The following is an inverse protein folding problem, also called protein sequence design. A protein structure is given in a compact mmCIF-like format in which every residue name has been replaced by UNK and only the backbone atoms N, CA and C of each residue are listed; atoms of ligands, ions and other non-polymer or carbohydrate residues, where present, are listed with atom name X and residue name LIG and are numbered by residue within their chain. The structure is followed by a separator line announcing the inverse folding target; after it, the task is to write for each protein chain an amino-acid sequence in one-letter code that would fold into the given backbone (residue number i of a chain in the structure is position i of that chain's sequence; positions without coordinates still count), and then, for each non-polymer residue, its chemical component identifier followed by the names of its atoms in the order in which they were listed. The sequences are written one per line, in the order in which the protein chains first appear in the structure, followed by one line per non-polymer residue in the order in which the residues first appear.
data_IF_795344778518
#
_entry.id   IF_795344778518
#
_cell.length_a   1.000
_cell.length_b   1.000
_cell.length_c   1.000
_cell.angle_alpha   90.00
_cell.angle_beta   90.00
_cell.angle_gamma   90.00
#
_symmetry.space_group_name_H-M   'P 1'
#
loop_
_entity.id
_entity.type
_entity.pdbx_description
1 polymer ?
#
# COMPACT_ATOMS: atom_id res chain seq x y z
N UNK A 1 -43.85 3.41 6.48
CA UNK A 1 -42.82 4.03 7.28
C UNK A 1 -41.45 3.69 7.68
N UNK A 2 -41.33 2.57 8.84
CA UNK A 2 -40.34 2.30 8.52
C UNK A 2 -39.19 0.75 7.38
N UNK A 3 -39.66 1.00 6.23
CA UNK A 3 -39.03 0.24 5.33
C UNK A 3 -38.12 1.36 4.56
N UNK A 4 -39.23 2.66 4.75
CA UNK A 4 -38.33 3.64 3.57
C UNK A 4 -37.13 4.51 4.37
N UNK A 5 -37.52 4.10 6.00
CA UNK A 5 -36.16 5.02 6.58
C UNK A 5 -35.05 3.94 6.45
N UNK A 6 -35.23 2.10 6.70
CA UNK A 6 -34.61 1.47 6.47
C UNK A 6 -33.58 1.46 5.16
N UNK A 7 -34.30 1.82 4.29
CA UNK A 7 -34.37 1.86 3.00
C UNK A 7 -33.00 3.50 2.53
N UNK A 8 -33.03 4.02 3.15
CA UNK A 8 -32.56 5.22 3.07
C UNK A 8 -30.86 5.15 3.95
N UNK A 9 -31.09 4.72 5.09
CA UNK A 9 -29.74 4.32 6.01
C UNK A 9 -29.06 3.26 5.16
N UNK A 10 -29.69 2.26 4.98
CA UNK A 10 -28.83 0.68 3.85
C UNK A 10 -28.16 1.75 3.12
N UNK A 11 -28.88 2.47 1.85
CA UNK A 11 -28.29 3.35 0.41
C UNK A 11 -27.42 4.76 1.69
N UNK A 12 -27.29 5.21 2.53
CA UNK A 12 -26.09 6.13 2.84
C UNK A 12 -25.31 5.52 3.12
N UNK A 13 -25.44 4.14 3.97
CA UNK A 13 -24.23 3.42 4.85
C UNK A 13 -23.23 2.44 3.10
N UNK A 14 -24.37 2.18 2.63
CA UNK A 14 -23.57 1.94 1.19
C UNK A 14 -22.51 2.66 0.40
N UNK A 15 -23.15 4.26 0.21
CA UNK A 15 -22.60 4.94 -0.35
C UNK A 15 -21.36 5.72 0.12
N UNK A 16 -21.76 5.73 1.62
CA UNK A 16 -20.11 6.20 2.75
C UNK A 16 -18.97 4.83 2.58
N UNK A 17 -19.46 3.68 2.56
CA UNK A 17 -18.82 2.40 2.14
C UNK A 17 -17.46 2.66 1.08
N UNK A 18 -18.74 2.92 -0.20
CA UNK A 18 -17.87 2.84 -1.29
C UNK A 18 -17.18 3.85 -1.89
N UNK A 19 -17.51 4.98 -1.40
CA UNK A 19 -16.39 6.30 -1.07
C UNK A 19 -15.01 6.24 -0.90
N UNK A 20 -14.62 5.26 0.40
CA UNK A 20 -13.39 4.99 0.54
C UNK A 20 -12.36 4.60 -0.24
N UNK A 21 -11.20 5.53 -0.53
CA UNK A 21 -10.06 4.55 -1.53
C UNK A 21 -9.93 3.57 -1.29
N UNK A 22 -9.69 2.49 -2.21
CA UNK A 22 -9.68 1.28 -2.43
C UNK A 22 -8.04 1.12 -1.69
N UNK A 23 -8.18 1.07 -0.33
CA UNK A 23 -7.15 0.69 -0.05
C UNK A 23 -5.93 -0.45 -0.51
N UNK A 24 -4.74 -0.74 -0.40
CA UNK A 24 -4.28 -1.28 -0.36
C UNK A 24 -3.70 -2.49 0.33
N UNK A 25 -3.37 -1.58 1.66
CA UNK A 25 -2.90 -2.78 2.79
C UNK A 25 -4.35 -3.35 3.68
N UNK A 26 -4.99 -4.13 3.01
CA UNK A 26 -5.77 -4.56 3.53
C UNK A 26 -5.98 -5.04 5.37
N UNK A 27 -5.06 -5.32 5.80
CA UNK A 27 -5.07 -6.05 7.24
C UNK A 27 -3.73 -4.77 8.45
N UNK A 28 -4.32 -4.47 9.32
CA UNK A 28 -3.32 -3.92 10.20
C UNK A 28 -4.51 -2.22 10.45
N UNK A 29 -4.27 -1.60 11.21
CA UNK A 29 -4.48 -0.35 11.51
C UNK A 29 -4.32 0.79 11.09
N UNK A 30 -5.01 1.21 9.92
CA UNK A 30 -4.52 2.45 9.19
C UNK A 30 -3.91 3.82 10.20
N UNK A 31 -2.80 3.89 9.36
CA UNK A 31 -2.10 5.11 10.67
C UNK A 31 -2.09 6.21 9.60
N UNK A 32 -1.49 5.92 8.05
CA UNK A 32 -1.76 7.22 7.28
C UNK A 32 -2.22 6.49 6.15
N UNK A 33 -2.94 7.97 5.02
CA UNK A 33 -3.01 7.41 3.73
C UNK A 33 -2.58 8.48 2.92
N UNK A 34 -1.58 9.16 2.19
CA UNK A 34 -1.56 10.69 1.39
C UNK A 34 -0.64 9.87 0.44
N UNK A 35 -1.21 11.20 -0.70
CA UNK A 35 -0.37 11.59 -2.34
C UNK A 35 0.58 12.37 -1.36
N UNK A 36 1.82 12.41 -2.60
CA UNK A 36 3.06 13.51 -2.00
C UNK A 36 3.62 13.41 -3.45
N UNK A 37 3.99 14.68 -4.05
CA UNK A 37 4.99 15.08 -5.08
C UNK A 37 6.04 14.98 -5.00
N UNK A 38 6.82 14.03 -5.80
CA UNK A 38 8.55 14.69 -5.39
C UNK A 38 9.03 14.77 -7.26
N UNK A 39 9.63 15.55 -7.33
CA UNK A 39 10.35 15.68 -8.57
C UNK A 39 9.25 16.08 -10.36
N UNK A 40 8.09 16.50 -9.43
CA UNK A 40 6.93 16.19 -10.63
C UNK A 40 6.39 14.89 -10.66
N UNK A 41 6.72 13.65 -9.78
CA UNK A 41 6.26 12.21 -9.83
C UNK A 41 5.07 12.27 -8.52
N UNK A 42 4.49 11.80 -8.91
CA UNK A 42 3.32 11.67 -7.54
C UNK A 42 3.42 10.19 -7.18
N UNK A 43 3.27 10.25 -5.82
CA UNK A 43 3.18 8.55 -5.12
C UNK A 43 2.23 8.57 -3.84
N UNK A 44 1.67 7.31 -3.77
CA UNK A 44 0.57 6.91 -3.24
C UNK A 44 1.38 6.45 -1.95
N UNK A 45 1.43 7.45 -0.44
CA UNK A 45 1.78 6.08 0.39
C UNK A 45 0.73 5.90 1.35
N UNK A 46 0.76 4.42 1.87
CA UNK A 46 -0.19 3.88 2.97
C UNK A 46 0.84 2.88 3.79
N UNK A 47 0.25 3.62 5.25
CA UNK A 47 0.87 2.98 6.24
C UNK A 47 -0.25 2.38 7.24
N UNK A 48 0.35 1.02 7.88
CA UNK A 48 -0.75 0.37 8.54
C UNK A 48 0.25 -0.10 9.91
N UNK A 49 -0.78 0.04 11.33
CA UNK A 49 0.14 -0.48 12.17
C UNK A 49 -0.61 -1.89 12.84
N UNK A 50 0.57 -2.59 13.09
CA UNK A 50 0.00 -3.84 14.12
C UNK A 50 0.17 -3.97 15.90
N UNK A 51 -0.09 -4.91 16.20
CA UNK A 51 -0.05 -4.76 17.82
C UNK A 51 1.28 -5.10 18.19
N UNK A 52 2.57 -6.17 17.38
CA UNK A 52 3.56 -6.62 17.76
C UNK A 52 4.24 -6.55 16.56
N UNK A 53 5.65 -6.98 16.71
CA UNK A 53 6.62 -7.04 15.43
C UNK A 53 6.46 -8.74 14.70
N UNK A 54 5.95 -9.44 15.41
CA UNK A 54 5.63 -10.76 14.70
C UNK A 54 4.73 -10.69 13.67
N UNK A 55 3.42 -10.33 14.15
CA UNK A 55 2.41 -10.03 13.31
C UNK A 55 2.46 -9.03 11.85
N UNK A 56 2.85 -7.89 12.10
CA UNK A 56 3.73 -7.14 11.19
C UNK A 56 4.75 -7.92 10.34
N UNK A 57 5.92 -8.89 11.04
CA UNK A 57 6.38 -9.63 9.58
C UNK A 57 5.49 -10.76 9.45
N UNK A 58 4.88 -11.62 9.79
CA UNK A 58 4.31 -12.30 9.78
C UNK A 58 3.10 -11.68 8.24
N UNK A 59 2.15 -10.49 8.17
CA UNK A 59 1.78 -10.16 7.20
C UNK A 59 2.39 -8.89 6.38
N UNK A 60 4.00 -8.89 6.86
CA UNK A 60 4.58 -8.57 5.43
C UNK A 60 4.64 -10.04 4.54
N UNK A 61 5.33 -10.98 5.01
CA UNK A 61 5.66 -12.12 4.36
C UNK A 61 4.14 -12.57 3.31
N UNK A 62 3.03 -12.74 4.32
CA UNK A 62 1.49 -12.64 3.29
C UNK A 62 1.30 -11.53 2.01
N UNK A 63 1.46 -10.36 2.40
CA UNK A 63 1.31 -9.60 1.16
C UNK A 63 2.47 -9.41 0.01
N UNK A 64 3.46 -9.91 0.60
CA UNK A 64 4.39 -10.06 -1.07
C UNK A 64 4.00 -11.43 -1.69
N UNK A 65 3.33 -12.29 -1.41
CA UNK A 65 3.02 -13.11 -2.89
C UNK A 65 1.64 -12.59 -3.58
N UNK A 66 0.77 -11.70 -2.64
CA UNK A 66 -0.16 -11.16 -3.17
C UNK A 66 0.05 -9.95 -4.23
N UNK A 67 1.42 -9.33 -4.58
CA UNK A 67 1.81 -8.53 -5.17
C UNK A 67 2.41 -9.17 -6.26
N UNK A 68 3.49 -9.87 -6.17
CA UNK A 68 4.05 -10.55 -6.98
C UNK A 68 3.46 -11.55 -7.97
N UNK A 69 2.90 -12.32 -7.50
CA UNK A 69 1.88 -12.95 -8.38
C UNK A 69 0.75 -12.31 -9.55
N UNK A 70 1.11 -10.73 -9.40
CA UNK A 70 0.57 -10.21 -10.54
C UNK A 70 0.96 -10.78 -11.54
N UNK A 71 -0.15 -10.51 -13.14
CA UNK A 71 0.35 -10.81 -14.72
C UNK A 71 1.76 -9.12 -15.13
N UNK A 72 1.51 -8.59 -14.38
CA UNK A 72 2.20 -7.02 -14.85
C UNK A 72 3.41 -7.05 -14.03
N UNK A 73 4.09 -8.13 -13.52
CA UNK A 73 5.60 -7.64 -12.48
C UNK A 73 6.51 -7.93 -13.82
N UNK A 74 7.39 -7.19 -13.76
CA UNK A 74 8.74 -7.32 -14.53
C UNK A 74 9.49 -7.19 -13.97
N UNK A 75 9.72 -6.70 -12.41
CA UNK A 75 11.34 -6.79 -11.79
C UNK A 75 10.62 -6.87 -10.22
N UNK A 76 11.62 -7.69 -9.26
CA UNK A 76 11.40 -7.52 -8.68
C UNK A 76 13.03 -7.16 -7.43
N UNK A 77 12.88 -5.97 -6.08
CA UNK A 77 14.03 -6.20 -5.65
C UNK A 77 13.99 -6.44 -4.50
N UNK A 78 14.97 -6.84 -3.65
CA UNK A 78 15.02 -6.82 -2.15
C UNK A 78 16.31 -5.83 -1.86
N UNK A 79 15.99 -5.48 -0.27
CA UNK A 79 16.58 -4.98 -0.18
C UNK A 79 18.46 -5.94 0.78
N UNK A 80 18.99 -5.71 0.23
CA UNK A 80 20.50 -6.79 0.69
C UNK A 80 20.80 -6.54 2.50
N UNK A 81 20.40 -5.60 3.05
CA UNK A 81 20.49 -5.19 4.48
C UNK A 81 19.49 -5.56 5.20
N UNK A 82 17.98 -5.14 4.79
CA UNK A 82 16.49 -5.77 5.25
C UNK A 82 16.09 -6.69 4.34
N UNK A 83 15.57 -7.97 4.65
CA UNK A 83 14.82 -8.87 3.81
C UNK A 83 13.43 -8.47 3.81
N UNK A 84 12.89 -7.55 4.91
CA UNK A 84 11.45 -6.96 5.06
C UNK A 84 11.42 -5.32 4.53
N UNK A 85 11.99 -5.40 3.44
CA UNK A 85 12.46 -3.74 2.54
C UNK A 85 12.92 -4.81 0.73
N UNK A 86 11.18 -4.14 0.04
CA UNK A 86 11.03 -4.76 -1.15
C UNK A 86 10.55 -4.22 -2.10
N UNK A 87 11.06 -3.73 -3.04
CA UNK A 87 10.61 -3.11 -4.27
C UNK A 87 10.44 -3.88 -5.33
N UNK A 88 9.21 -3.78 -5.56
CA UNK A 88 8.28 -4.42 -7.08
C UNK A 88 8.05 -3.62 -8.24
N UNK A 89 8.75 -3.90 -9.22
CA UNK A 89 8.47 -3.28 -10.52
C UNK A 89 7.34 -3.77 -11.56
N UNK A 90 6.64 -2.96 -11.87
CA UNK A 90 5.45 -3.37 -12.74
C UNK A 90 5.11 -2.67 -13.90
N UNK A 91 4.38 -3.07 -15.24
CA UNK A 91 4.53 -2.44 -15.83
C UNK A 91 3.82 -0.82 -15.92
N UNK A 92 2.67 -0.81 -15.16
CA UNK A 92 2.02 0.48 -15.07
C UNK A 92 2.59 1.00 -13.63
N UNK A 93 3.02 0.57 -12.83
CA UNK A 93 3.27 1.58 -11.69
C UNK A 93 4.80 0.66 -10.99
N UNK A 94 5.43 1.75 -9.86
CA UNK A 94 6.89 0.73 -9.00
C UNK A 94 6.09 0.99 -7.92
N UNK A 95 6.49 -0.09 -6.71
CA UNK A 95 5.73 -0.67 -5.69
C UNK A 95 7.02 -0.85 -4.47
N UNK A 96 7.27 -0.04 -3.51
CA UNK A 96 7.92 -0.54 -2.32
C UNK A 96 6.98 -0.84 -1.52
N UNK A 97 7.43 -2.23 -0.32
CA UNK A 97 6.91 -2.77 0.27
C UNK A 97 8.15 -2.61 1.76
N UNK A 98 8.19 -1.70 2.87
CA UNK A 98 8.90 -1.75 4.05
C UNK A 98 8.25 -2.38 4.71
N UNK A 99 8.68 -2.63 5.76
CA UNK A 99 8.46 -2.68 7.21
C UNK A 99 9.10 -2.08 8.32
N UNK A 100 8.59 -1.32 9.31
CA UNK A 100 9.26 -0.46 10.15
C UNK A 100 8.76 -0.90 11.58
N UNK A 101 9.39 -1.44 12.05
CA UNK A 101 9.08 -2.59 13.30
C UNK A 101 7.62 -3.37 13.41
N UNK A 102 6.73 -2.59 13.91
CA UNK A 102 5.20 -3.22 13.98
C UNK A 102 4.67 -2.29 12.82
N UNK A 103 5.01 -1.73 11.85
CA UNK A 103 4.49 -0.98 10.72
C UNK A 103 4.65 -1.69 9.93
N UNK A 104 3.86 -1.46 8.89
CA UNK A 104 4.49 -1.44 7.09
C UNK A 104 3.63 -0.56 6.28
N UNK A 105 4.24 0.08 5.54
CA UNK A 105 4.54 1.42 4.56
C UNK A 105 4.84 0.63 3.25
N UNK A 106 3.62 1.41 2.42
CA UNK A 106 3.30 1.01 0.90
C UNK A 106 4.03 2.60 0.22
N UNK A 107 4.66 2.47 -0.65
CA UNK A 107 4.93 3.45 -1.64
C UNK A 107 4.70 3.06 -2.72
N UNK A 108 3.19 3.59 -3.68
CA UNK A 108 3.15 3.02 -5.20
C UNK A 108 3.59 4.61 -5.92
N UNK A 109 3.99 4.34 -6.79
CA UNK A 109 4.16 5.61 -7.84
C UNK A 109 2.81 4.98 -8.94
N UNK A 110 2.96 6.64 -9.30
CA UNK A 110 1.14 6.35 -10.33
C UNK A 110 1.76 6.32 -11.45
N UNK A 111 3.32 6.59 -11.73
CA UNK A 111 3.69 6.15 -12.92
C UNK A 111 5.13 4.96 -13.05
N UNK A 112 4.87 3.88 -14.13
CA UNK A 112 6.09 3.19 -13.75
C UNK A 112 7.55 3.73 -13.75
N UNK A 113 8.36 2.99 -13.13
CA UNK A 113 10.10 3.71 -13.07
C UNK A 113 11.08 2.91 -12.53
N UNK A 114 12.56 2.99 -13.08
CA UNK A 114 13.32 1.82 -12.55
C UNK A 114 13.51 1.71 -11.00
N UNK A 115 13.72 1.21 -10.62
CA UNK A 115 14.38 0.67 -8.98
C UNK A 115 15.22 1.38 -8.59
N UNK A 116 16.03 2.06 -9.34
CA UNK A 116 17.15 3.14 -9.01
C UNK A 116 16.71 4.52 -8.88
N UNK A 117 15.85 5.14 -10.21
CA UNK A 117 15.18 6.08 -9.64
C UNK A 117 13.96 6.36 -8.80
N UNK A 118 13.38 4.75 -8.25
CA UNK A 118 12.20 5.63 -7.08
C UNK A 118 12.79 4.92 -5.90
N UNK A 119 13.77 4.23 -5.68
CA UNK A 119 14.87 4.89 -4.10
C UNK A 119 15.39 5.96 -4.14
N UNK A 120 15.94 6.64 -4.86
CA UNK A 120 16.14 7.88 -4.62
C UNK A 120 15.00 8.97 -4.69
N UNK A 121 13.91 8.96 -5.38
CA UNK A 121 13.08 10.20 -5.08
C UNK A 121 11.74 9.26 -3.80
N UNK A 122 12.03 7.94 -3.48
CA UNK A 122 11.85 7.37 -2.26
C UNK A 122 12.19 7.72 -0.88
N UNK A 123 13.81 7.62 -0.82
CA UNK A 123 14.59 8.25 0.09
C UNK A 123 14.11 9.19 1.48
N UNK A 124 13.95 8.72 2.25
CA UNK A 124 13.77 9.22 3.50
C UNK A 124 12.12 10.11 3.82
N UNK A 125 11.52 9.25 3.16
CA UNK A 125 9.83 9.17 3.53
C UNK A 125 9.77 7.89 4.64
#
# INVERSE_FOLDING_TARGET
MWILITLIIATTIFYLIGKQPARLLQRGKLVRSQHIEREGKIFYIEEVSFSDYHQALHHYFYLIPQFSDRKNLLETQYSYLDWTDTTLRFSDYTLQLVRRVNHILLIKSQTPMSIAEFERLTQGI
#
